data_IF_280500216233
#
_entry.id   IF_280500216233
#
_cell.length_a   1.000
_cell.length_b   1.000
_cell.length_c   1.000
_cell.angle_alpha   90.00
_cell.angle_beta   90.00
_cell.angle_gamma   90.00
#
_symmetry.space_group_name_H-M   'P 1'
#
loop_
_entity.id
_entity.type
_entity.pdbx_description
1 polymer ?
#
# COMPACT_ATOMS: atom_id res chain seq x y z
N UNK A 1 -1.18 -10.05 31.49
CA UNK A 1 -2.42 -11.00 31.65
C UNK A 1 -2.93 -11.08 32.75
N UNK A 2 -2.19 -10.73 34.74
CA UNK A 2 -2.31 -10.92 35.38
C UNK A 2 -3.28 -9.51 36.04
N UNK A 3 -2.91 -8.74 35.58
CA UNK A 3 -3.30 -7.21 35.53
C UNK A 3 -4.56 -6.63 35.03
N UNK A 4 -4.95 -7.32 33.75
CA UNK A 4 -6.30 -7.35 33.64
C UNK A 4 -7.59 -7.79 33.49
N UNK A 5 -7.10 -9.26 34.31
CA UNK A 5 -7.83 -10.20 35.08
C UNK A 5 -8.22 -9.55 36.60
N UNK A 6 -7.33 -9.17 36.95
CA UNK A 6 -7.82 -8.30 38.54
C UNK A 6 -8.69 -7.16 38.43
N UNK A 7 -7.93 -5.77 37.12
CA UNK A 7 -9.06 -5.42 37.23
C UNK A 7 -10.35 -5.74 36.36
N UNK A 8 -10.31 -6.70 35.60
CA UNK A 8 -11.91 -7.05 35.24
C UNK A 8 -12.83 -7.93 36.09
N UNK A 9 -12.36 -8.39 36.99
CA UNK A 9 -13.10 -9.34 37.54
C UNK A 9 -13.17 -9.96 39.09
N UNK A 10 -11.47 -9.06 39.75
CA UNK A 10 -11.76 -8.63 41.18
C UNK A 10 -11.88 -7.40 41.69
N UNK A 11 -11.62 -6.47 40.92
CA UNK A 11 -12.17 -4.99 41.28
C UNK A 11 -13.54 -4.17 40.25
N UNK A 12 -13.88 -5.32 39.60
CA UNK A 12 -14.54 -4.86 38.26
C UNK A 12 -14.79 -3.89 38.13
N UNK A 13 -13.37 -3.02 37.82
CA UNK A 13 -13.42 -1.71 36.84
C UNK A 13 -13.37 -1.94 35.38
N UNK A 14 -14.52 -1.76 35.15
CA UNK A 14 -14.47 -2.03 33.70
C UNK A 14 -13.79 -1.37 32.70
N UNK A 15 -13.67 0.29 33.32
CA UNK A 15 -13.41 1.89 32.13
C UNK A 15 -11.95 1.17 32.89
N UNK A 16 -10.94 1.09 33.90
CA UNK A 16 -9.72 0.61 33.93
C UNK A 16 -9.25 -0.42 33.48
N UNK A 17 -10.25 -1.47 33.02
CA UNK A 17 -9.41 -2.64 31.98
C UNK A 17 -9.77 -2.26 30.47
N UNK A 18 -10.68 -1.31 29.89
CA UNK A 18 -10.52 -1.04 29.26
C UNK A 18 -9.42 -0.19 29.00
N UNK A 19 -8.93 1.06 29.46
CA UNK A 19 -8.07 1.31 29.42
C UNK A 19 -6.79 0.71 29.06
N UNK A 20 -6.26 -0.05 29.99
CA UNK A 20 -5.16 -0.91 30.21
C UNK A 20 -5.26 -1.97 28.65
N UNK A 21 -6.32 -2.29 28.17
CA UNK A 21 -6.43 -2.65 26.27
C UNK A 21 -5.61 -1.71 25.34
N UNK A 22 -6.05 -0.27 25.66
CA UNK A 22 -6.06 0.28 24.99
C UNK A 22 -4.11 1.09 25.11
N UNK A 23 -3.99 1.20 26.38
CA UNK A 23 -2.93 0.69 26.57
C UNK A 23 -1.59 0.47 25.55
N UNK A 24 -1.77 -0.96 26.39
CA UNK A 24 -0.84 -2.17 25.86
C UNK A 24 -1.03 -2.23 24.18
N UNK A 25 -2.58 -1.60 23.17
CA UNK A 25 -2.27 -1.81 21.97
C UNK A 25 -2.29 -2.87 21.12
N UNK A 26 -2.70 -4.21 21.70
CA UNK A 26 -2.60 -5.45 21.03
C UNK A 26 -4.28 -5.95 20.67
N UNK A 27 -4.68 -6.32 19.59
CA UNK A 27 -5.28 -6.87 19.20
C UNK A 27 -6.35 -7.72 19.90
N UNK A 28 -5.35 -8.73 20.30
CA UNK A 28 -5.94 -9.93 21.13
C UNK A 28 -6.56 -9.56 22.18
N UNK A 29 -6.06 -8.17 23.42
CA UNK A 29 -6.17 -7.44 24.44
C UNK A 29 -8.05 -7.86 24.61
N UNK A 30 -8.81 -7.30 23.81
CA UNK A 30 -9.78 -7.01 23.76
C UNK A 30 -10.76 -8.39 23.83
N UNK A 31 -10.12 -9.19 23.18
CA UNK A 31 -10.38 -10.58 22.60
C UNK A 31 -10.79 -11.08 24.23
N UNK A 32 -9.30 -11.30 24.60
CA UNK A 32 -9.39 -11.77 26.08
C UNK A 32 -10.04 -11.10 27.51
N UNK A 33 -10.44 -9.62 27.13
CA UNK A 33 -11.33 -9.35 28.00
C UNK A 33 -12.69 -9.75 27.83
N UNK A 34 -12.80 -9.72 26.64
CA UNK A 34 -14.32 -10.18 26.25
C UNK A 34 -14.62 -11.81 26.89
N UNK A 35 -13.36 -12.53 26.66
CA UNK A 35 -13.38 -14.01 26.93
C UNK A 35 -13.89 -13.85 28.68
N UNK A 36 -13.28 -13.18 29.38
CA UNK A 36 -13.22 -13.19 30.96
C UNK A 36 -14.04 -12.83 31.04
N UNK A 37 -15.41 -11.88 30.53
CA UNK A 37 -16.60 -11.07 31.23
C UNK A 37 -17.59 -12.46 30.50
N UNK A 38 -17.65 -13.08 29.95
CA UNK A 38 -18.16 -14.40 29.08
C UNK A 38 -18.51 -15.34 29.79
N UNK A 39 -16.75 -15.59 30.80
CA UNK A 39 -16.83 -16.63 31.34
C UNK A 39 -15.47 -16.13 32.54
N UNK A 40 -16.25 -16.11 33.35
CA UNK A 40 -15.17 -15.30 34.37
C UNK A 40 -15.49 -17.05 35.09
N UNK A 41 -13.82 -17.46 34.98
CA UNK A 41 -14.01 -19.01 35.64
C UNK A 41 -13.46 -19.12 37.24
N UNK A 42 -13.95 -18.29 37.51
CA UNK A 42 -14.25 -18.06 39.45
C UNK A 42 -15.38 -18.63 39.46
N UNK A 43 -16.50 -19.52 38.90
CA UNK A 43 -17.44 -19.69 39.00
C UNK A 43 -18.77 -18.56 39.96
N UNK A 44 -18.38 -17.49 38.86
CA UNK A 44 -19.29 -16.40 39.18
C UNK A 44 -20.01 -16.04 37.79
N UNK A 45 -21.58 -15.19 38.08
CA UNK A 45 -22.01 -15.45 36.85
C UNK A 45 -21.31 -14.67 35.46
N UNK A 46 -21.74 -14.39 34.40
CA UNK A 46 -21.31 -13.79 33.30
C UNK A 46 -21.77 -12.55 33.24
N UNK A 47 -20.50 -11.55 33.15
CA UNK A 47 -20.55 -9.98 33.19
C UNK A 47 -21.65 -9.38 31.82
N UNK A 48 -22.39 -9.76 31.22
CA UNK A 48 -23.01 -9.25 29.88
C UNK A 48 -23.06 -8.13 29.83
N UNK A 49 -23.46 -7.18 30.79
CA UNK A 49 -23.35 -5.77 30.31
C UNK A 49 -22.08 -5.12 30.09
N UNK A 50 -21.24 -5.60 31.00
CA UNK A 50 -19.61 -5.09 30.54
C UNK A 50 -19.60 -5.62 29.02
N UNK A 51 -19.67 -6.87 29.16
CA UNK A 51 -19.52 -7.54 27.22
C UNK A 51 -19.99 -6.73 26.36
N UNK A 52 -21.27 -6.33 26.38
CA UNK A 52 -22.39 -5.73 25.81
C UNK A 52 -21.26 -4.19 25.54
N UNK A 53 -21.33 -3.62 26.57
CA UNK A 53 -20.67 -2.02 26.24
C UNK A 53 -19.52 -2.48 25.33
N UNK A 54 -18.31 -3.50 25.95
CA UNK A 54 -16.91 -3.90 25.26
C UNK A 54 -17.22 -3.47 23.32
N UNK A 55 -18.45 -4.65 23.25
CA UNK A 55 -18.86 -4.56 21.82
C UNK A 55 -19.13 -3.62 21.14
N UNK A 56 -20.03 -3.41 21.79
CA UNK A 56 -20.25 -1.48 21.45
C UNK A 56 -19.34 -0.47 21.16
N UNK A 57 -18.37 -0.56 22.37
CA UNK A 57 -17.67 0.89 22.31
C UNK A 57 -16.29 -0.14 21.05
N UNK A 58 -15.44 -0.91 21.32
CA UNK A 58 -14.99 -1.41 20.84
C UNK A 58 -14.29 -2.84 19.65
N UNK A 59 -16.14 -2.74 19.13
CA UNK A 59 -16.48 -3.87 18.24
C UNK A 59 -15.41 -3.56 16.80
N UNK A 60 -15.02 -2.45 16.45
CA UNK A 60 -14.22 -2.29 15.22
C UNK A 60 -12.90 -2.81 15.25
N UNK A 61 -12.39 -3.31 16.57
CA UNK A 61 -11.08 -3.65 16.64
C UNK A 61 -11.23 -5.12 17.36
N UNK A 62 -12.09 -5.72 17.11
CA UNK A 62 -12.87 -7.07 17.32
C UNK A 62 -12.49 -7.79 15.62
N UNK A 63 -12.18 -9.04 15.57
CA UNK A 63 -12.26 -9.92 14.70
C UNK A 63 -13.83 -10.04 15.10
N UNK A 64 -14.84 -10.10 13.85
CA UNK A 64 -15.67 -10.26 13.71
C UNK A 64 -15.95 -11.70 14.09
N UNK A 65 -15.39 -12.60 13.37
CA UNK A 65 -15.36 -14.55 13.88
C UNK A 65 -15.17 -14.54 14.91
N UNK A 66 -14.35 -13.95 15.70
CA UNK A 66 -13.51 -14.69 16.79
C UNK A 66 -15.11 -14.24 17.74
N UNK A 67 -15.43 -12.84 17.84
CA UNK A 67 -16.19 -12.84 18.85
C UNK A 67 -17.59 -13.75 18.54
N UNK A 68 -17.67 -14.13 17.34
CA UNK A 68 -19.32 -14.89 17.25
C UNK A 68 -19.02 -16.46 18.17
N UNK A 69 -17.65 -16.97 17.59
CA UNK A 69 -17.18 -18.10 18.61
C UNK A 69 -16.76 -18.03 20.16
N UNK A 70 -16.91 -16.91 20.55
CA UNK A 70 -16.44 -16.67 21.92
C UNK A 70 -18.13 -16.61 22.71
N UNK A 71 -18.97 -16.32 21.58
CA UNK A 71 -20.48 -15.94 22.43
C UNK A 71 -21.17 -17.28 22.58
N UNK A 72 -21.07 -17.07 24.05
CA UNK A 72 -21.96 -18.45 24.59
C UNK A 72 -22.84 -18.78 24.64
N UNK A 73 -23.91 -19.74 24.64
CA UNK A 73 -25.06 -19.87 23.85
C UNK A 73 -26.56 -19.33 24.41
N UNK A 74 -25.71 -19.17 26.09
CA UNK A 74 -27.05 -18.75 26.76
C UNK A 74 -26.55 -16.75 26.62
N UNK A 75 -25.91 -16.22 25.81
CA UNK A 75 -25.96 -14.88 25.75
C UNK A 75 -27.22 -14.43 24.69
N UNK A 76 -28.04 -13.38 25.50
CA UNK A 76 -29.00 -12.79 24.99
C UNK A 76 -28.40 -12.13 23.18
N UNK A 77 -28.79 -12.66 22.25
CA UNK A 77 -27.91 -12.06 21.02
C UNK A 77 -28.28 -10.92 20.27
N UNK A 78 -30.12 -10.37 21.12
CA UNK A 78 -30.73 -9.30 20.66
C UNK A 78 -30.10 -8.13 21.17
N UNK A 79 -29.30 -8.57 22.09
CA UNK A 79 -28.41 -7.16 22.86
C UNK A 79 -27.28 -6.75 22.54
N UNK A 80 -26.54 -7.84 21.31
CA UNK A 80 -25.50 -7.44 20.15
C UNK A 80 -25.91 -7.59 18.81
N UNK A 81 -26.57 -8.18 18.69
CA UNK A 81 -26.93 -8.22 17.10
C UNK A 81 -27.03 -6.80 16.30
N UNK A 82 -26.99 -6.04 16.19
CA UNK A 82 -26.97 -4.79 15.75
C UNK A 82 -25.45 -4.04 16.02
N UNK A 83 -24.71 -4.09 16.96
CA UNK A 83 -23.25 -4.08 16.78
C UNK A 83 -22.59 -5.25 16.49
N UNK A 84 -22.79 -6.16 16.52
CA UNK A 84 -22.61 -8.00 15.24
C UNK A 84 -22.51 -7.01 14.11
N UNK A 85 -24.10 -6.55 13.35
CA UNK A 85 -24.40 -6.57 12.00
C UNK A 85 -23.29 -5.32 11.93
N UNK A 86 -23.10 -4.18 12.24
CA UNK A 86 -21.94 -3.37 12.14
C UNK A 86 -20.62 -3.34 12.20
N UNK A 87 -20.27 -4.47 12.85
CA UNK A 87 -19.03 -5.09 12.70
C UNK A 87 -18.65 -5.87 11.36
N UNK A 88 -19.71 -6.67 10.96
CA UNK A 88 -19.30 -7.52 10.00
C UNK A 88 -19.92 -6.30 8.54
N UNK A 89 -20.33 -5.48 8.38
CA UNK A 89 -20.40 -4.25 7.79
C UNK A 89 -19.02 -3.87 7.50
N UNK A 90 -18.98 -3.50 8.42
CA UNK A 90 -17.20 -2.59 8.72
C UNK A 90 -16.21 -3.31 7.87
N UNK A 91 -15.65 -4.55 8.69
CA UNK A 91 -15.29 -5.60 7.72
C UNK A 91 -14.81 -5.87 6.79
N UNK A 92 -16.58 -5.91 5.80
CA UNK A 92 -16.31 -6.14 4.21
C UNK A 92 -16.47 -5.00 3.77
N UNK A 93 -16.43 -3.45 4.15
CA UNK A 93 -16.59 -2.15 4.01
C UNK A 93 -14.91 -2.00 3.73
N UNK A 94 -14.16 -2.73 4.49
CA UNK A 94 -12.74 -1.98 4.89
C UNK A 94 -12.04 -3.37 3.56
N UNK A 95 -12.38 -4.55 3.85
CA UNK A 95 -11.90 -5.41 2.57
C UNK A 95 -12.06 -5.10 1.06
N UNK A 96 -13.25 -4.17 0.88
CA UNK A 96 -13.79 -4.05 -0.48
C UNK A 96 -12.70 -2.79 -0.76
N UNK A 97 -12.86 -1.35 0.44
CA UNK A 97 -11.46 -0.39 0.24
C UNK A 97 -10.49 -0.77 0.31
N UNK A 98 -9.65 -2.11 0.67
CA UNK A 98 -8.63 -2.53 0.78
C UNK A 98 -8.03 -3.17 -0.85
N UNK A 99 -8.75 -3.99 -1.12
CA UNK A 99 -8.95 -4.30 -2.45
C UNK A 99 -8.94 -3.52 -4.02
N UNK A 100 -9.67 -2.26 -3.81
CA UNK A 100 -9.85 -0.73 -4.80
C UNK A 100 -8.23 -0.38 -4.82
N UNK A 101 -7.84 -0.39 -3.36
CA UNK A 101 -6.71 1.08 -3.28
C UNK A 101 -5.60 -0.01 -3.97
N UNK A 102 -5.66 -1.85 -3.41
CA UNK A 102 -4.56 -2.37 -3.85
C UNK A 102 -4.55 -2.34 -5.55
N UNK A 103 -5.39 -2.96 -5.98
CA UNK A 103 -5.85 -2.70 -7.48
C UNK A 103 -5.83 -1.56 -8.17
N UNK A 104 -5.66 -0.43 -7.68
CA UNK A 104 -5.45 1.06 -8.18
C UNK A 104 -4.41 1.45 -8.30
N UNK A 105 -3.14 0.97 -6.96
CA UNK A 105 -1.40 0.94 -6.93
C UNK A 105 -1.26 -0.15 -7.64
N UNK A 106 -1.09 -1.41 -7.71
CA UNK A 106 -1.65 -2.48 -9.00
C UNK A 106 -1.24 -1.49 -10.50
N UNK A 107 -2.39 -1.10 -10.78
CA UNK A 107 -2.72 -0.64 -12.01
C UNK A 107 -1.28 -0.01 -12.64
N UNK A 108 -1.27 1.19 -11.83
CA UNK A 108 -0.28 2.39 -11.40
C UNK A 108 1.12 1.64 -11.97
N UNK A 109 1.18 1.02 -10.83
CA UNK A 109 3.02 0.21 -10.87
C UNK A 109 2.59 -0.30 -11.98
N UNK A 110 2.03 -0.92 -12.50
CA UNK A 110 2.60 -1.56 -14.09
C UNK A 110 2.50 -0.80 -15.37
N UNK A 111 1.71 0.18 -15.14
CA UNK A 111 1.21 0.98 -16.19
C UNK A 111 2.52 2.08 -16.27
N UNK A 112 2.54 2.70 -15.22
CA UNK A 112 4.08 4.04 -15.11
C UNK A 112 5.01 3.39 -14.96
N UNK A 113 5.48 2.16 -13.92
CA UNK A 113 6.64 1.57 -13.87
C UNK A 113 7.25 1.03 -15.02
N UNK A 114 6.73 -0.09 -14.79
CA UNK A 114 6.61 -1.60 -14.96
C UNK A 114 6.98 -1.42 -17.33
N UNK A 115 6.61 -1.03 -17.30
CA UNK A 115 5.67 -0.62 -19.03
C UNK A 115 6.95 0.37 -19.11
N UNK A 116 6.66 1.45 -18.39
CA UNK A 116 8.16 2.62 -19.15
C UNK A 116 9.59 1.82 -19.00
N UNK A 117 9.54 0.88 -18.20
CA UNK A 117 10.79 0.14 -18.09
C UNK A 117 11.19 -0.46 -18.79
N UNK A 118 10.24 -1.31 -19.40
CA UNK A 118 10.05 -2.49 -20.23
C UNK A 118 10.48 -1.25 -21.84
N UNK A 119 10.04 0.00 -22.21
CA UNK A 119 9.94 0.63 -22.97
C UNK A 119 11.38 0.75 -22.84
N UNK A 120 11.73 1.72 -21.95
CA UNK A 120 13.23 2.14 -22.18
C UNK A 120 13.77 1.29 -22.46
N UNK A 121 14.22 -0.07 -21.67
CA UNK A 121 14.68 -1.25 -22.42
C UNK A 121 15.01 -1.90 -23.51
N UNK A 122 13.73 -1.36 -24.48
CA UNK A 122 13.61 -1.90 -25.88
C UNK A 122 14.18 -0.96 -27.36
N UNK A 123 14.54 0.44 -26.11
CA UNK A 123 14.63 1.31 -26.82
C UNK A 123 16.05 0.92 -27.71
N UNK A 124 15.79 1.23 -29.00
CA UNK A 124 17.19 1.49 -29.99
C UNK A 124 17.21 2.31 -30.91
N UNK A 125 17.87 2.71 -31.10
CA UNK A 125 18.33 3.68 -32.76
C UNK A 125 18.60 3.16 -34.18
N UNK A 126 18.11 2.93 -35.03
CA UNK A 126 18.49 2.17 -36.07
C UNK A 126 19.51 3.22 -37.31
N UNK A 127 20.57 3.17 -37.24
CA UNK A 127 21.51 3.50 -37.94
C UNK A 127 21.86 3.32 -39.59
N UNK A 128 21.58 4.50 -40.57
CA UNK A 128 21.55 3.98 -41.90
C UNK A 128 22.60 4.82 -42.56
N UNK A 129 22.68 4.93 -43.94
CA UNK A 129 24.25 5.61 -44.70
C UNK A 129 23.69 6.99 -44.57
N UNK A 130 22.40 7.10 -44.65
CA UNK A 130 22.03 8.75 -44.06
C UNK A 130 21.50 9.61 -42.35
N UNK A 131 22.32 8.35 -41.81
CA UNK A 131 22.51 9.07 -40.57
C UNK A 131 23.60 10.06 -39.89
N UNK A 132 23.21 10.98 -39.70
CA UNK A 132 24.35 12.10 -39.50
C UNK A 132 24.52 11.99 -37.76
N UNK A 133 25.70 12.73 -37.74
CA UNK A 133 26.18 12.71 -36.04
C UNK A 133 25.58 14.35 -35.71
N UNK A 134 24.81 14.36 -34.56
CA UNK A 134 23.69 15.67 -33.97
C UNK A 134 24.48 16.77 -33.87
N UNK A 135 26.61 16.25 -33.82
CA UNK A 135 27.26 17.61 -33.44
C UNK A 135 27.75 17.65 -34.68
N UNK A 136 28.38 17.02 -35.23
CA UNK A 136 29.23 17.23 -36.30
C UNK A 136 28.63 17.56 -37.96
N UNK A 137 27.72 17.14 -37.95
CA UNK A 137 26.78 16.54 -38.99
C UNK A 137 27.61 15.52 -39.90
N UNK A 138 28.37 14.70 -39.83
CA UNK A 138 29.16 13.92 -40.12
C UNK A 138 28.31 12.52 -39.91
N UNK A 139 28.61 12.05 -41.47
CA UNK A 139 27.85 10.57 -41.51
C UNK A 139 28.21 9.42 -40.66
N UNK A 140 27.07 8.72 -40.04
CA UNK A 140 27.84 8.14 -38.91
C UNK A 140 27.85 6.31 -39.88
N UNK A 141 26.73 6.27 -40.77
CA UNK A 141 26.93 4.85 -41.24
C UNK A 141 27.63 3.71 -40.42
N UNK A 142 28.80 3.02 -41.07
CA UNK A 142 29.56 2.21 -40.16
C UNK A 142 30.52 2.37 -39.25
N UNK A 143 30.69 3.90 -38.89
CA UNK A 143 31.67 4.39 -37.74
C UNK A 143 30.90 4.44 -36.39
N UNK A 144 32.22 4.17 -35.38
CA UNK A 144 31.81 3.96 -34.09
C UNK A 144 31.11 5.56 -33.74
N UNK A 145 29.98 5.02 -33.10
CA UNK A 145 28.93 5.61 -32.36
C UNK A 145 28.60 5.96 -31.06
N UNK A 146 28.09 6.54 -30.47
CA UNK A 146 27.24 6.50 -29.34
C UNK A 146 25.55 7.31 -29.18
N UNK A 147 25.16 6.89 -28.15
CA UNK A 147 23.63 7.60 -28.23
C UNK A 147 23.53 8.32 -26.56
N UNK A 148 22.90 9.05 -26.75
CA UNK A 148 22.89 10.09 -25.09
C UNK A 148 21.34 9.24 -24.87
N UNK A 149 21.24 9.39 -23.60
CA UNK A 149 19.78 9.09 -23.18
C UNK A 149 18.59 9.86 -23.37
N UNK A 150 18.88 10.95 -24.16
CA UNK A 150 17.52 11.61 -24.99
C UNK A 150 17.74 11.32 -26.29
N UNK A 151 17.89 10.61 -26.23
CA UNK A 151 18.19 10.23 -28.42
C UNK A 151 19.28 10.41 -29.45
N UNK A 152 19.92 11.56 -28.72
CA UNK A 152 20.76 12.22 -29.83
C UNK A 152 22.36 11.25 -29.86
N UNK A 153 22.72 10.94 -30.84
CA UNK A 153 23.45 10.39 -31.73
C UNK A 153 24.48 10.97 -31.91
N UNK A 154 25.71 10.26 -31.46
CA UNK A 154 26.79 10.95 -32.28
C UNK A 154 28.21 9.92 -32.35
N UNK A 155 28.71 10.90 -33.11
CA UNK A 155 30.12 10.06 -33.68
C UNK A 155 30.80 9.81 -32.24
N UNK A 156 31.83 8.62 -32.09
CA UNK A 156 32.63 8.70 -31.27
C UNK A 156 33.33 10.05 -30.80
N UNK A 157 33.99 10.22 -32.09
CA UNK A 157 35.36 11.98 -31.66
C UNK A 157 34.10 12.50 -30.72
N UNK A 158 32.90 13.04 -31.33
CA UNK A 158 32.35 14.19 -30.59
C UNK A 158 32.19 13.53 -28.94
N UNK A 159 31.26 12.04 -28.81
CA UNK A 159 31.44 11.72 -27.67
C UNK A 159 32.26 11.62 -27.06
N UNK A 160 33.36 11.84 -27.10
CA UNK A 160 34.59 11.45 -26.40
C UNK A 160 34.84 13.30 -26.03
N UNK A 161 34.59 13.83 -26.77
CA UNK A 161 34.87 15.45 -26.34
C UNK A 161 33.94 15.93 -25.31
N UNK A 162 32.68 15.54 -25.93
CA UNK A 162 32.02 16.03 -24.71
C UNK A 162 31.72 15.41 -24.13
N UNK A 163 31.69 14.23 -23.54
CA UNK A 163 31.75 13.07 -22.30
C UNK A 163 30.10 12.45 -22.03
N UNK A 164 30.02 11.58 -20.91
CA UNK A 164 28.68 11.31 -21.00
C UNK A 164 27.62 12.37 -20.04
N UNK A 165 28.36 13.24 -19.34
CA UNK A 165 27.17 13.57 -18.80
C UNK A 165 26.11 14.46 -19.19
N UNK A 166 26.98 15.74 -20.72
CA UNK A 166 25.75 16.44 -21.30
C UNK A 166 26.12 16.40 -22.70
N UNK A 167 24.84 16.15 -22.99
CA UNK A 167 24.15 15.70 -24.75
C UNK A 167 24.74 17.01 -25.57
N UNK A 168 24.30 16.90 -26.82
CA UNK A 168 25.28 17.93 -27.47
C UNK A 168 23.42 18.31 -27.61
N UNK A 169 22.58 18.39 -27.47
CA UNK A 169 21.13 19.29 -26.49
C UNK A 169 21.31 20.24 -25.83
N UNK A 170 22.12 20.22 -24.97
CA UNK A 170 22.52 20.98 -23.66
C UNK A 170 22.06 20.20 -22.80
N UNK A 171 21.49 19.33 -22.95
CA UNK A 171 21.03 18.30 -21.20
C UNK A 171 21.44 18.05 -20.40
N UNK A 172 22.04 18.12 -19.37
CA UNK A 172 23.26 17.46 -18.33
C UNK A 172 22.54 16.15 -17.19
N UNK A 173 22.59 15.19 -17.72
CA UNK A 173 21.80 13.98 -16.92
C UNK A 173 22.07 14.18 -15.90
N UNK A 174 22.91 14.61 -15.21
CA UNK A 174 23.52 15.11 -13.30
C UNK A 174 22.49 15.62 -12.67
N UNK A 175 22.05 16.42 -13.56
CA UNK A 175 21.51 17.65 -12.58
C UNK A 175 19.41 17.60 -13.26
N UNK A 176 19.50 16.81 -14.40
CA UNK A 176 18.49 16.86 -15.04
C UNK A 176 17.59 15.94 -15.18
N UNK A 177 16.69 15.24 -14.50
CA UNK A 177 16.56 14.07 -14.69
C UNK A 177 15.30 13.69 -16.44
N UNK A 178 15.79 12.99 -17.17
CA UNK A 178 15.02 13.10 -18.69
C UNK A 178 13.44 12.16 -18.36
N UNK A 179 12.93 12.69 -18.07
CA UNK A 179 10.98 12.04 -18.24
C UNK A 179 10.81 11.75 -19.77
N UNK A 180 11.19 10.92 -20.21
CA UNK A 180 10.11 10.22 -21.40
C UNK A 180 8.75 9.93 -21.25
N UNK A 181 7.96 10.91 -21.83
CA UNK A 181 6.64 10.36 -21.70
C UNK A 181 6.09 8.66 -22.40
N UNK A 182 5.68 7.95 -21.38
CA UNK A 182 5.31 6.40 -21.55
C UNK A 182 4.45 7.01 -23.15
N UNK A 183 4.23 5.67 -23.93
CA UNK A 183 3.41 5.80 -25.20
C UNK A 183 1.93 6.47 -25.03
N UNK A 184 1.46 5.95 -23.71
CA UNK A 184 0.22 6.40 -23.39
C UNK A 184 0.07 8.46 -23.69
N UNK A 185 0.96 8.63 -23.21
CA UNK A 185 1.10 9.68 -22.98
C UNK A 185 1.46 10.96 -24.69
N UNK A 186 2.30 9.86 -25.50
CA UNK A 186 2.45 10.32 -27.05
C UNK A 186 0.95 10.22 -27.67
N UNK A 187 0.38 8.90 -27.60
CA UNK A 187 -0.49 8.96 -28.15
C UNK A 187 -1.58 10.02 -28.19
N UNK A 188 -2.44 10.43 -27.00
CA UNK A 188 -2.79 11.58 -25.98
C UNK A 188 -2.64 12.69 -27.23
N UNK A 189 -1.44 12.76 -26.92
CA UNK A 189 -0.57 14.71 -27.97
C UNK A 189 -0.73 14.00 -29.62
N UNK A 190 -0.99 13.23 -30.06
CA UNK A 190 -0.79 12.91 -31.66
C UNK A 190 -2.61 13.05 -32.13
N UNK A 191 -3.09 13.02 -31.24
CA UNK A 191 -4.91 13.29 -30.93
C UNK A 191 -5.44 14.85 -31.87
N UNK A 192 -4.42 15.84 -30.91
CA UNK A 192 -4.71 16.89 -31.26
C UNK A 192 -4.31 17.93 -32.55
#
# INVERSE_FOLDING_TARGET
MLVLQILALKLEDNEAAEQYCAEIGRPDAYMKLLDMYLDPQNGKEPMFKAAVRLLHNHGESLDPLQVLETLSPDMPLQLTSDTILRMFRARIHHHRQGQIVHNLSHAIDVDDTRLARIEERSRHVQINDESLCDSCQAHLGTKLFAMYPDDAVVCYKCFHHQGESTSVTGHDFRRDVLFKPGWLVTRINEFR
#
